data_IF_895949316447
#
_entry.id   IF_895949316447
#
_cell.length_a   1.000
_cell.length_b   1.000
_cell.length_c   1.000
_cell.angle_alpha   90.00
_cell.angle_beta   90.00
_cell.angle_gamma   90.00
#
_symmetry.space_group_name_H-M   'P 1'
#
loop_
_entity.id
_entity.type
_entity.pdbx_description
1 polymer ?
#
# COMPACT_ATOMS: atom_id res chain seq x y z
N UNK A 1 -1.06 -15.52 0.59
CA UNK A 1 -1.57 -14.78 -0.31
C UNK A 1 -2.45 -13.52 0.31
N UNK A 2 -1.67 -12.85 0.26
CA UNK A 2 -1.73 -10.64 1.25
C UNK A 2 -1.99 -10.30 -0.02
N UNK A 3 -3.31 -9.37 0.25
CA UNK A 3 -3.67 -8.58 -0.76
C UNK A 3 -4.03 -6.68 0.23
N UNK A 4 -4.03 -5.71 -0.70
CA UNK A 4 -4.62 -4.57 -0.03
C UNK A 4 -6.34 -4.47 -0.02
N UNK A 5 -7.08 -5.30 -0.09
CA UNK A 5 -8.06 -5.23 0.57
C UNK A 5 -8.67 -4.14 1.69
N UNK A 6 -9.78 -3.25 1.75
CA UNK A 6 -9.72 -2.32 2.25
C UNK A 6 -8.95 -1.10 2.69
N UNK A 7 -7.66 -1.29 1.66
CA UNK A 7 -6.56 -0.46 1.66
C UNK A 7 -5.54 -0.39 2.62
N UNK A 8 -5.77 -1.99 3.41
CA UNK A 8 -5.02 -2.24 4.41
C UNK A 8 -3.47 -2.47 3.56
N UNK A 9 -2.05 -2.11 4.58
CA UNK A 9 -1.04 -2.22 3.98
C UNK A 9 -0.53 -3.61 4.32
N UNK A 10 0.33 -4.22 3.42
CA UNK A 10 0.80 -5.77 3.93
C UNK A 10 2.00 -5.33 4.42
N UNK A 11 2.32 -6.22 5.47
CA UNK A 11 2.66 -6.44 6.38
C UNK A 11 3.90 -6.58 6.56
N UNK A 12 4.81 -6.13 7.31
CA UNK A 12 6.48 -6.48 7.09
C UNK A 12 6.67 -7.71 7.27
N UNK A 13 7.72 -8.16 6.45
CA UNK A 13 8.28 -9.72 7.07
C UNK A 13 9.51 -9.86 7.59
N UNK A 14 9.86 -10.48 8.44
CA UNK A 14 11.10 -10.98 9.28
C UNK A 14 11.59 -12.02 9.42
N UNK A 15 12.74 -12.50 9.04
CA UNK A 15 13.78 -13.63 9.36
C UNK A 15 13.94 -13.69 10.69
N UNK A 16 14.53 -14.86 11.41
CA UNK A 16 14.94 -14.69 12.49
C UNK A 16 15.83 -15.77 12.89
N UNK A 17 17.08 -15.93 12.95
CA UNK A 17 18.20 -16.95 12.47
C UNK A 17 18.98 -16.66 13.83
N UNK A 18 19.56 -17.51 14.33
CA UNK A 18 20.73 -17.48 15.47
C UNK A 18 20.79 -16.37 16.25
N UNK A 19 19.50 -15.90 16.75
CA UNK A 19 19.31 -14.58 17.97
C UNK A 19 19.13 -13.27 17.36
N UNK A 20 19.44 -13.20 16.04
CA UNK A 20 19.36 -12.26 14.84
C UNK A 20 18.18 -11.76 14.28
N UNK A 21 17.89 -10.72 14.03
CA UNK A 21 16.74 -10.52 13.10
C UNK A 21 16.72 -9.40 11.86
N UNK A 22 16.32 -10.12 11.31
CA UNK A 22 16.39 -9.21 9.66
C UNK A 22 15.08 -8.75 8.91
N UNK A 23 14.41 -7.42 8.72
CA UNK A 23 13.65 -7.23 7.74
C UNK A 23 14.23 -7.40 6.49
N UNK A 24 13.16 -8.44 5.95
CA UNK A 24 12.95 -9.00 4.30
C UNK A 24 12.30 -8.79 3.30
N UNK A 25 11.17 -7.93 4.15
CA UNK A 25 9.67 -7.05 3.68
C UNK A 25 9.70 -6.14 3.98
N UNK A 26 9.55 -4.83 3.60
CA UNK A 26 9.40 -3.69 4.11
C UNK A 26 7.61 -3.61 4.43
N UNK A 27 7.27 -3.04 5.65
CA UNK A 27 5.88 -2.66 5.53
C UNK A 27 5.47 -1.90 4.16
N UNK A 28 4.08 -1.87 3.49
CA UNK A 28 3.99 -0.87 2.90
C UNK A 28 3.41 0.22 3.79
N UNK A 29 3.47 1.37 2.65
CA UNK A 29 3.24 2.92 3.26
C UNK A 29 2.08 3.03 2.44
N UNK A 30 1.19 4.26 3.02
CA UNK A 30 0.25 4.95 2.46
C UNK A 30 0.51 5.06 0.86
N UNK A 31 1.49 5.57 0.62
CA UNK A 31 1.82 6.31 -0.82
C UNK A 31 2.40 4.43 -1.67
N UNK A 32 2.54 3.66 -1.12
CA UNK A 32 2.18 2.40 -1.82
C UNK A 32 1.18 2.07 -2.10
N UNK A 33 0.04 2.13 -1.55
CA UNK A 33 -1.39 1.85 -1.41
C UNK A 33 -1.86 2.82 -2.52
N UNK A 34 -1.15 3.50 -2.90
CA UNK A 34 -2.21 5.26 -3.80
C UNK A 34 -1.93 5.52 -5.16
N UNK A 35 -0.19 4.67 -5.12
CA UNK A 35 0.54 5.14 -6.50
C UNK A 35 -0.21 4.73 -8.04
N UNK A 36 -1.08 3.90 -7.41
CA UNK A 36 -1.93 3.22 -8.42
C UNK A 36 -3.22 4.28 -8.68
N UNK A 37 -3.83 5.17 -7.76
CA UNK A 37 -4.98 5.75 -8.07
C UNK A 37 -4.80 6.95 -9.19
N UNK A 38 -5.89 6.87 -10.26
CA UNK A 38 -5.92 8.21 -11.19
C UNK A 38 -6.44 8.99 -11.11
N UNK A 39 -6.32 10.19 -11.30
CA UNK A 39 -7.22 11.61 -10.77
C UNK A 39 -8.82 11.37 -11.47
N UNK A 40 -9.69 11.71 -10.89
CA UNK A 40 -11.06 11.93 -10.83
C UNK A 40 -11.45 12.92 -11.89
N UNK A 41 -11.59 12.30 -12.90
CA UNK A 41 -12.04 13.44 -14.26
C UNK A 41 -14.00 13.81 -14.36
N UNK A 42 -13.71 14.98 -13.09
CA UNK A 42 -15.21 15.19 -12.68
C UNK A 42 -15.85 15.64 -14.15
N UNK A 43 -16.55 15.66 -15.28
CA UNK A 43 -17.26 16.40 -15.93
C UNK A 43 -17.83 17.29 -15.08
N UNK A 44 -18.18 18.29 -14.58
CA UNK A 44 -19.04 19.20 -13.87
C UNK A 44 -19.48 19.81 -14.83
N UNK A 45 -20.87 19.80 -15.49
CA UNK A 45 -21.39 20.24 -16.58
C UNK A 45 -21.68 22.04 -15.84
N UNK A 46 -20.67 22.65 -16.29
CA UNK A 46 -21.44 24.11 -15.88
C UNK A 46 -22.92 24.38 -16.17
N UNK A 47 -23.71 24.11 -15.21
CA UNK A 47 -24.85 24.34 -15.25
C UNK A 47 -24.98 26.05 -15.80
N UNK A 48 -25.60 26.58 -16.62
CA UNK A 48 -25.69 28.25 -17.23
C UNK A 48 -27.08 28.22 -16.70
#
# INVERSE_FOLDING_TARGET
>A
MSNNYNRIPRPAVVFVEDGEAQLVVERETYEDIVKLDLPYQSKVKSST
#
